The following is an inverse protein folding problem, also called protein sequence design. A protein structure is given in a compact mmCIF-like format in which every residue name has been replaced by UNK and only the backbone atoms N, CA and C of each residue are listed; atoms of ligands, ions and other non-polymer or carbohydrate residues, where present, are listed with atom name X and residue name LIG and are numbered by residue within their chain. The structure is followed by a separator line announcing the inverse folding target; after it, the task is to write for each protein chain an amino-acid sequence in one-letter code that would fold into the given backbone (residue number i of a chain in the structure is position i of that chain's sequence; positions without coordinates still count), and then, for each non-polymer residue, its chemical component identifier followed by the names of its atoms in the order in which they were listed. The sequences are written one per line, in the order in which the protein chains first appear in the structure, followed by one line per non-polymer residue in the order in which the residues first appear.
data_IF_148722021432
#
_entry.id   IF_148722021432
#
_cell.length_a   1.000
_cell.length_b   1.000
_cell.length_c   1.000
_cell.angle_alpha   90.00
_cell.angle_beta   90.00
_cell.angle_gamma   90.00
#
_symmetry.space_group_name_H-M   'P 1'
#
loop_
_entity.id
_entity.type
_entity.pdbx_description
1 polymer ?
#
# COMPACT_ATOMS: atom_id res chain seq x y z
N UNK A 1 17.59 5.36 36.67
CA UNK A 1 17.34 5.72 35.26
C UNK A 1 17.70 6.25 34.04
N UNK A 2 19.29 5.58 34.14
CA UNK A 2 19.81 5.91 32.64
C UNK A 2 19.55 4.55 31.53
N UNK A 3 18.96 3.36 31.95
CA UNK A 3 18.47 2.05 31.51
C UNK A 3 17.33 2.16 30.63
N UNK A 4 16.41 2.98 31.00
CA UNK A 4 14.93 3.22 30.39
C UNK A 4 15.32 4.09 29.35
N UNK A 5 15.94 4.92 29.03
CA UNK A 5 16.51 5.70 28.05
C UNK A 5 17.17 5.23 26.83
N UNK A 6 18.00 4.23 27.57
CA UNK A 6 18.80 3.42 26.55
C UNK A 6 17.51 2.68 25.52
N UNK A 7 16.63 2.02 26.45
CA UNK A 7 15.99 1.08 25.75
C UNK A 7 14.55 1.80 24.74
N UNK A 8 14.53 2.95 24.90
CA UNK A 8 13.60 4.13 24.50
C UNK A 8 13.35 4.48 23.07
N UNK A 9 15.25 4.38 23.09
CA UNK A 9 16.26 5.51 21.76
C UNK A 9 16.19 3.89 20.97
N UNK A 10 16.94 2.87 21.73
CA UNK A 10 16.69 1.59 20.69
C UNK A 10 14.59 1.54 19.97
N UNK A 11 14.25 1.06 20.77
CA UNK A 11 12.88 1.15 20.20
C UNK A 11 12.77 2.57 19.01
N UNK A 12 12.87 3.74 19.56
CA UNK A 12 13.24 4.53 18.20
C UNK A 12 13.82 4.37 16.48
N UNK A 13 14.94 4.11 17.02
CA UNK A 13 16.08 3.50 16.08
C UNK A 13 15.36 2.64 15.20
N UNK A 14 15.02 1.29 15.90
CA UNK A 14 14.10 0.30 14.86
C UNK A 14 13.04 0.38 14.38
N UNK A 15 11.94 1.14 15.01
CA UNK A 15 10.89 1.71 14.40
C UNK A 15 11.52 2.96 13.41
N UNK A 16 12.15 3.87 13.35
CA UNK A 16 12.26 4.79 12.02
C UNK A 16 13.27 3.85 11.19
N UNK A 17 13.63 2.53 11.09
CA UNK A 17 14.21 1.43 10.09
C UNK A 17 13.02 1.11 9.94
N UNK A 18 12.18 0.36 10.50
CA UNK A 18 10.96 -0.50 9.91
C UNK A 18 9.84 0.61 8.92
N UNK A 19 9.97 1.91 9.38
CA UNK A 19 9.39 2.97 8.25
C UNK A 19 10.09 3.23 6.77
N UNK A 20 10.97 3.19 6.95
CA UNK A 20 12.45 3.25 6.19
C UNK A 20 11.85 2.15 4.92
N UNK A 21 11.63 1.31 5.66
CA UNK A 21 11.44 -0.57 4.49
C UNK A 21 9.68 -0.76 4.09
N UNK A 22 8.75 0.06 3.95
CA UNK A 22 7.84 0.05 3.39
C UNK A 22 7.71 0.80 2.19
N UNK A 23 8.56 2.11 1.99
CA UNK A 23 8.79 2.95 1.35
C UNK A 23 9.52 2.79 0.40
N UNK A 24 10.74 2.05 0.19
CA UNK A 24 11.13 1.59 -0.56
C UNK A 24 10.90 -0.07 -1.73
N UNK A 25 10.39 -0.72 -0.60
CA UNK A 25 9.67 -1.87 -1.34
C UNK A 25 8.35 -1.19 -2.13
N UNK A 26 7.88 0.04 -1.71
CA UNK A 26 6.65 0.60 -2.60
C UNK A 26 7.13 1.34 -3.51
N UNK A 27 7.98 1.95 -3.27
CA UNK A 27 9.23 2.70 -4.23
C UNK A 27 9.54 1.54 -5.71
N UNK A 28 10.08 0.61 -5.13
CA UNK A 28 10.84 -0.25 -5.74
C UNK A 28 9.67 -1.52 -6.40
N UNK A 29 8.51 -1.73 -6.19
CA UNK A 29 7.39 -1.92 -7.16
C UNK A 29 6.48 -0.94 -7.87
N UNK A 30 6.77 -0.10 -7.33
CA UNK A 30 6.87 0.88 -8.24
C UNK A 30 7.46 1.28 -9.46
N UNK A 31 8.04 0.18 -10.50
CA UNK A 31 8.95 0.21 -10.56
C UNK A 31 8.82 -0.37 -11.99
N UNK A 32 8.02 -1.11 -12.08
CA UNK A 32 7.65 -2.28 -13.44
C UNK A 32 6.63 -2.09 -14.50
N UNK A 33 6.19 -1.11 -14.81
CA UNK A 33 5.48 -1.23 -16.02
C UNK A 33 5.61 -0.28 -17.17
N UNK A 34 6.49 -0.44 -18.46
CA UNK A 34 6.59 0.49 -19.57
C UNK A 34 7.54 -0.62 -20.42
N UNK A 35 6.84 -1.05 -21.17
CA UNK A 35 7.10 -2.26 -22.57
C UNK A 35 5.52 -1.80 -23.50
N UNK A 36 4.37 -1.35 -23.13
CA UNK A 36 3.36 -1.91 -23.68
C UNK A 36 2.55 -0.56 -24.18
N UNK A 37 2.76 1.11 -23.58
CA UNK A 37 2.06 1.93 -24.72
C UNK A 37 2.68 3.37 -25.21
N UNK A 38 3.22 2.93 -25.79
CA UNK A 38 3.12 4.21 -27.15
C UNK A 38 1.90 3.77 -27.93
N UNK A 39 0.92 3.81 -27.60
CA UNK A 39 -0.65 3.87 -28.45
C UNK A 39 -2.03 3.50 -27.72
N UNK A 40 -2.57 5.00 -26.94
CA UNK A 40 -3.53 4.93 -26.59
C UNK A 40 -3.90 6.43 -26.07
N UNK A 41 -3.85 7.20 -26.31
CA UNK A 41 -4.65 8.31 -25.80
C UNK A 41 -5.70 8.23 -26.17
N UNK A 42 -6.84 7.79 -25.27
CA UNK A 42 -8.02 7.79 -25.80
C UNK A 42 -9.01 8.36 -24.06
N UNK A 43 -9.32 9.67 -24.37
CA UNK A 43 -10.61 10.31 -23.57
C UNK A 43 -11.46 9.22 -22.45
N UNK A 44 -11.17 9.50 -21.19
CA UNK A 44 -11.79 9.53 -19.99
C UNK A 44 -13.09 10.92 -19.82
N UNK A 45 -14.61 10.97 -19.60
CA UNK A 45 -15.15 12.32 -19.66
C UNK A 45 -14.64 12.81 -18.25
N UNK A 46 -13.57 13.97 -17.53
CA UNK A 46 -13.90 14.47 -16.71
C UNK A 46 -15.57 14.17 -15.73
N UNK A 47 -15.26 13.26 -14.36
CA UNK A 47 -16.60 13.71 -13.65
C UNK A 47 -15.79 14.91 -12.76
N UNK A 48 -15.71 16.06 -12.79
CA UNK A 48 -14.91 17.21 -11.75
C UNK A 48 -16.26 17.13 -10.77
N UNK A 49 -16.52 17.07 -9.71
CA UNK A 49 -16.97 17.89 -8.30
C UNK A 49 -16.06 19.31 -8.46
N UNK A 50 -17.03 19.85 -8.18
CA UNK A 50 -16.94 21.49 -8.30
C UNK A 50 -15.61 21.62 -7.39
N UNK A 51 -14.70 21.85 -7.15
CA UNK A 51 -13.41 22.55 -6.30
C UNK A 51 -13.27 23.70 -6.83
N UNK A 52 -13.57 24.82 -6.62
CA UNK A 52 -13.79 26.14 -7.03
C UNK A 52 -12.26 26.96 -6.38
N UNK A 53 -11.47 26.45 -6.44
CA UNK A 53 -10.09 27.16 -6.73
C UNK A 53 -9.82 28.13 -8.16
N UNK A 54 -9.99 29.42 -8.09
CA UNK A 54 -9.52 30.40 -9.07
C UNK A 54 -8.01 29.78 -9.38
N UNK A 55 -7.75 29.70 -10.99
CA UNK A 55 -6.04 29.62 -11.86
C UNK A 55 -5.51 30.00 -10.58
N UNK A 56 -4.71 29.13 -9.79
CA UNK A 56 -2.99 29.58 -9.32
C UNK A 56 -3.24 30.09 -7.74
N UNK A 57 -4.42 29.64 -7.19
CA UNK A 57 -4.73 29.20 -5.60
C UNK A 57 -4.47 28.01 -5.22
N UNK A 58 -3.84 28.16 -4.10
CA UNK A 58 -4.04 26.72 -3.24
C UNK A 58 -5.08 26.47 -2.52
N UNK A 59 -5.45 25.05 -2.76
CA UNK A 59 -6.32 24.42 -1.84
C UNK A 59 -6.32 24.69 -0.45
N UNK A 60 -7.45 25.16 0.31
CA UNK A 60 -7.58 25.57 1.46
C UNK A 60 -8.41 24.75 2.12
N UNK A 61 -8.67 24.26 3.19
CA UNK A 61 -9.65 23.85 4.32
C UNK A 61 -9.84 24.61 5.50
N UNK A 62 -10.64 24.70 6.27
CA UNK A 62 -11.12 25.35 7.38
C UNK A 62 -11.63 24.41 8.61
N UNK A 63 -10.92 23.85 9.45
CA UNK A 63 -11.61 23.06 10.32
C UNK A 63 -11.04 23.63 11.79
N UNK A 64 -12.10 23.90 12.63
CA UNK A 64 -12.33 24.35 14.15
C UNK A 64 -11.64 25.61 13.85
N UNK A 65 -11.70 26.70 12.73
CA UNK A 65 -11.12 28.21 13.00
C UNK A 65 -9.88 27.79 12.02
N UNK A 66 -9.30 27.08 12.30
CA UNK A 66 -7.81 26.60 11.92
C UNK A 66 -7.49 26.48 10.34
N UNK A 67 -6.85 27.40 9.45
CA UNK A 67 -6.74 27.09 8.12
C UNK A 67 -5.73 26.60 8.02
N UNK A 68 -5.65 25.24 6.69
CA UNK A 68 -5.01 24.47 6.17
C UNK A 68 -5.31 24.90 5.03
N UNK A 69 -3.22 25.08 4.50
CA UNK A 69 -3.13 24.55 2.82
C UNK A 69 -2.80 23.63 2.17
N UNK A 70 -3.35 23.25 1.23
CA UNK A 70 -2.99 21.79 0.68
C UNK A 70 -1.25 21.95 0.28
N UNK A 71 -0.39 21.08 0.60
CA UNK A 71 0.92 20.44 -0.17
C UNK A 71 1.30 20.48 -0.90
N UNK A 72 1.73 21.02 -2.38
CA UNK A 72 1.70 21.39 -3.60
C UNK A 72 3.18 19.94 -3.85
N UNK A 73 3.92 20.07 -3.43
CA UNK A 73 5.03 19.06 -3.58
C UNK A 73 5.02 17.78 -3.21
N UNK A 74 3.76 16.74 -3.33
CA UNK A 74 3.81 15.82 -2.61
C UNK A 74 3.67 14.76 -3.76
N UNK A 75 3.72 13.52 -3.55
CA UNK A 75 3.67 12.05 -4.80
C UNK A 75 3.10 11.59 -3.56
N UNK A 76 1.49 10.98 -4.31
CA UNK A 76 0.77 9.41 -3.16
C UNK A 76 0.46 9.04 -4.17
N UNK A 77 0.78 7.80 -3.20
CA UNK A 77 0.89 6.39 -3.95
C UNK A 77 0.15 5.03 -2.99
N UNK A 78 -1.20 4.72 -3.50
CA UNK A 78 -1.79 3.46 -3.83
C UNK A 78 -0.88 2.56 -3.76
N UNK A 79 -0.71 1.15 -2.71
CA UNK A 79 0.09 0.00 -2.64
C UNK A 79 -1.56 -0.73 -2.63
N UNK A 80 -1.22 -1.97 -3.74
CA UNK A 80 -2.60 -3.04 -3.68
C UNK A 80 -2.04 -4.29 -3.74
N UNK A 81 -2.09 -4.96 -2.76
CA UNK A 81 -2.03 -6.36 -2.34
C UNK A 81 -3.07 -7.28 -2.52
N UNK A 82 -2.70 -7.90 -3.73
CA UNK A 82 -4.00 -8.59 -4.03
C UNK A 82 -3.17 -10.46 -3.79
N UNK A 83 -4.59 -11.13 -3.49
CA UNK A 83 -4.30 -12.28 -3.15
C UNK A 83 -4.09 -13.45 -4.76
N UNK A 84 -4.31 -12.92 -5.53
CA UNK A 84 -3.71 -13.89 -6.91
C UNK A 84 -2.91 -13.92 -7.27
N UNK A 85 -2.06 -14.63 -8.30
CA UNK A 85 -0.64 -14.20 -8.85
C UNK A 85 -1.50 -13.63 -10.26
N UNK A 86 -0.14 -12.87 -10.99
CA UNK A 86 -0.14 -12.31 -11.94
C UNK A 86 -0.54 -13.07 -13.37
N UNK A 87 -0.86 -14.32 -13.09
CA UNK A 87 -0.84 -15.46 -14.28
C UNK A 87 -2.39 -15.91 -14.16
N UNK A 88 -3.14 -15.38 -12.83
CA UNK A 88 -4.62 -16.18 -12.71
C UNK A 88 -5.51 -15.57 -13.51
N UNK A 89 -6.39 -16.33 -14.40
CA UNK A 89 -7.08 -15.77 -15.40
C UNK A 89 -8.16 -15.56 -14.17
N UNK A 90 -8.59 -13.96 -15.13
CA UNK A 90 -9.82 -12.95 -14.51
C UNK A 90 -10.73 -13.29 -15.04
N UNK A 91 -11.85 -13.93 -14.39
CA UNK A 91 -12.90 -14.53 -15.08
C UNK A 91 -14.34 -13.39 -14.82
N UNK A 92 -14.90 -12.49 -15.73
CA UNK A 92 -15.70 -11.23 -15.65
C UNK A 92 -15.37 -9.85 -14.76
N UNK A 93 -16.19 -9.54 -14.89
CA UNK A 93 -16.08 -7.97 -14.30
C UNK A 93 -16.08 -8.04 -12.66
N UNK A 94 -16.43 -9.17 -12.03
CA UNK A 94 -16.35 -9.42 -10.44
C UNK A 94 -15.52 -10.51 -10.08
N UNK A 95 -14.18 -10.73 -10.69
CA UNK A 95 -13.69 -11.71 -10.15
C UNK A 95 -12.03 -11.45 -10.24
N UNK A 96 -11.96 -10.38 -9.76
CA UNK A 96 -10.48 -9.55 -9.92
C UNK A 96 -9.70 -10.01 -8.73
N UNK A 97 -10.04 -10.48 -7.71
CA UNK A 97 -9.76 -11.08 -6.33
C UNK A 97 -9.65 -9.53 -5.42
N UNK A 98 -9.45 -10.25 -4.25
CA UNK A 98 -9.59 -9.09 -3.10
C UNK A 98 -8.18 -8.53 -2.56
N UNK A 99 -8.30 -7.26 -2.63
CA UNK A 99 -6.84 -6.73 -2.27
C UNK A 99 -6.98 -6.69 -0.54
N UNK A 100 -6.36 -7.73 -0.20
CA UNK A 100 -5.63 -8.28 0.68
C UNK A 100 -4.64 -7.20 1.83
N UNK A 101 -4.16 -6.14 1.01
CA UNK A 101 -2.98 -5.56 1.40
C UNK A 101 -3.44 -3.74 1.12
N UNK A 102 -3.54 -2.71 1.56
CA UNK A 102 -3.56 -1.15 0.87
C UNK A 102 -2.86 -0.48 2.02
N UNK A 103 -1.82 -0.21 1.05
CA UNK A 103 -1.10 0.50 1.76
C UNK A 103 -0.94 2.11 1.02
N UNK A 104 -1.20 3.72 1.72
CA UNK A 104 -1.05 4.68 1.53
C UNK A 104 0.00 5.15 1.42
N UNK A 105 1.32 5.74 0.57
CA UNK A 105 2.32 6.21 0.91
C UNK A 105 1.75 7.78 0.43
N UNK A 106 2.84 8.52 1.39
CA UNK A 106 2.68 10.28 1.03
C UNK A 106 3.93 10.69 1.01
N UNK A 107 4.37 10.88 -0.14
CA UNK A 107 6.17 11.14 -0.43
C UNK A 107 5.82 12.83 0.28
N UNK A 108 6.38 13.62 0.93
CA UNK A 108 6.67 14.71 1.02
C UNK A 108 7.97 15.46 0.42
N UNK A 109 7.87 15.87 -0.48
CA UNK A 109 9.31 15.95 -1.69
C UNK A 109 9.70 17.35 -0.61
N UNK A 110 9.47 18.20 -0.04
CA UNK A 110 9.64 19.60 0.47
C UNK A 110 10.47 19.20 1.84
N UNK A 111 9.98 18.37 2.79
CA UNK A 111 10.32 17.92 4.27
C UNK A 111 11.46 17.05 3.96
N UNK A 112 11.39 15.78 2.74
CA UNK A 112 11.90 14.32 2.52
C UNK A 112 11.47 13.47 3.86
N UNK A 113 10.36 13.31 3.63
CA UNK A 113 9.22 12.41 4.42
C UNK A 113 8.87 11.75 3.74
N UNK A 114 8.33 10.24 3.79
CA UNK A 114 7.37 9.44 3.91
C UNK A 114 6.38 9.29 4.55
N UNK A 115 5.09 9.45 4.51
CA UNK A 115 3.96 9.05 5.81
C UNK A 115 3.25 7.95 5.08
N UNK A 116 2.86 6.93 5.91
CA UNK A 116 2.23 5.71 5.53
C UNK A 116 1.35 5.22 6.52
N UNK A 117 0.06 5.04 5.60
CA UNK A 117 -1.10 4.45 6.27
C UNK A 117 -1.38 2.76 5.95
N UNK A 118 -1.44 2.16 6.46
CA UNK A 118 -1.89 0.38 6.47
C UNK A 118 -3.47 0.56 6.06
N UNK A 119 -4.55 0.28 5.60
CA UNK A 119 -5.86 0.93 5.62
C UNK A 119 -6.59 -0.82 5.78
N UNK A 120 -7.03 -1.17 6.94
CA UNK A 120 -7.72 -2.39 6.81
C UNK A 120 -8.48 -2.61 6.18
N UNK A 121 -8.22 -4.33 5.44
CA UNK A 121 -9.35 -4.96 4.58
C UNK A 121 -10.95 -4.38 4.35
N UNK A 122 -11.01 -4.56 5.77
CA UNK A 122 -12.26 -4.98 6.60
C UNK A 122 -12.93 -3.63 6.26
N UNK A 123 -12.42 -2.62 6.35
CA UNK A 123 -12.71 -1.37 6.63
C UNK A 123 -13.77 -0.69 5.83
N UNK A 124 -15.31 -0.61 6.51
CA UNK A 124 -15.92 -0.41 5.34
C UNK A 124 -16.65 1.11 4.35
N UNK A 125 -16.50 0.57 3.37
CA UNK A 125 -16.56 1.95 3.06
C UNK A 125 -17.19 2.13 1.60
N UNK A 126 -18.24 3.09 0.85
CA UNK A 126 -18.60 3.15 -0.41
C UNK A 126 -17.42 2.64 -1.76
N UNK A 127 -17.90 1.67 -2.01
CA UNK A 127 -17.25 0.53 -3.39
C UNK A 127 -18.52 1.13 -4.84
N UNK A 128 -17.61 1.73 -5.77
CA UNK A 128 -18.31 1.10 -7.11
C UNK A 128 -18.76 -0.44 -7.56
N UNK A 129 -19.85 -0.67 -7.48
CA UNK A 129 -19.97 -2.08 -8.56
C UNK A 129 -20.41 -2.14 -9.62
N UNK A 130 -20.36 -3.38 -10.23
CA UNK A 130 -20.48 -3.23 -11.73
C UNK A 130 -21.76 -4.32 -11.88
N UNK A 131 -22.59 -4.26 -12.73
CA UNK A 131 -23.36 -5.20 -13.14
C UNK A 131 -23.11 -6.45 -13.79
N UNK A 132 -23.96 -7.03 -14.02
CA UNK A 132 -23.73 -8.44 -14.81
C UNK A 132 -23.10 -8.12 -16.47
N UNK A 133 -23.21 -6.98 -16.82
CA UNK A 133 -22.51 -6.90 -17.91
C UNK A 133 -21.43 -6.34 -18.01
N UNK A 134 -20.76 -5.50 -17.04
CA UNK A 134 -19.37 -4.84 -16.61
C UNK A 134 -20.43 -3.24 -16.56
N UNK A 135 -21.84 -2.92 -16.59
CA UNK A 135 -22.16 -1.66 -16.30
C UNK A 135 -21.99 -1.17 -15.33
N UNK A 136 -22.00 0.12 -15.19
CA UNK A 136 -21.75 0.95 -14.08
C UNK A 136 -23.28 0.25 -13.05
N UNK A 137 -23.07 -0.25 -11.96
CA UNK A 137 -24.68 -0.32 -10.74
C UNK A 137 -24.42 0.46 -9.34
N UNK A 138 -24.08 1.64 -9.90
CA UNK A 138 -23.56 2.12 -8.49
C UNK A 138 -22.55 1.73 -7.32
N UNK A 139 -22.94 2.83 -6.68
CA UNK A 139 -21.93 2.38 -5.16
C UNK A 139 -22.42 1.58 -4.09
N UNK A 140 -22.20 0.56 -3.53
CA UNK A 140 -22.68 0.16 -2.29
C UNK A 140 -21.62 0.34 -0.95
N UNK A 141 -21.85 0.16 0.13
CA UNK A 141 -21.25 0.44 1.36
C UNK A 141 -20.80 -0.98 1.70
N UNK A 142 -19.60 -1.22 1.87
CA UNK A 142 -19.04 -3.02 1.74
C UNK A 142 -17.84 -2.94 2.14
N UNK A 143 -16.39 -3.83 2.76
CA UNK A 143 -15.07 -4.15 2.98
C UNK A 143 -14.38 -3.35 1.64
N UNK A 144 -13.66 -2.37 2.15
CA UNK A 144 -12.68 -1.89 0.76
C UNK A 144 -11.86 -2.38 -0.04
N UNK A 145 -11.82 -4.05 0.71
CA UNK A 145 -11.24 -4.83 -0.01
C UNK A 145 -11.70 -5.71 -1.23
N UNK A 146 -13.09 -5.42 -1.22
CA UNK A 146 -14.07 -5.88 -2.26
C UNK A 146 -13.87 -4.49 -3.40
N UNK A 147 -13.07 -3.67 -3.23
CA UNK A 147 -13.21 -2.63 -4.88
C UNK A 147 -12.51 -3.13 -5.58
N UNK A 148 -11.37 -4.08 -5.51
CA UNK A 148 -10.16 -4.58 -6.86
C UNK A 148 -11.20 -5.91 -7.16
N UNK A 149 -12.36 -6.16 -6.91
CA UNK A 149 -13.14 -7.30 -7.31
C UNK A 149 -14.09 -6.61 -8.85
N UNK A 150 -14.38 -5.55 -8.72
CA UNK A 150 -14.66 -4.78 -9.77
C UNK A 150 -14.06 -4.23 -10.90
N UNK A 151 -13.82 -4.74 -12.23
CA UNK A 151 -13.37 -3.74 -13.47
C UNK A 151 -13.49 -4.88 -14.17
N UNK A 152 -13.10 -4.12 -15.48
CA UNK A 152 -13.19 -4.99 -17.12
C UNK A 152 -11.76 -5.59 -16.76
N UNK A 153 -11.33 -4.57 -16.54
CA UNK A 153 -9.31 -5.13 -16.43
C UNK A 153 -8.57 -4.64 -15.25
N UNK A 154 -7.57 -5.24 -15.10
CA UNK A 154 -6.53 -4.99 -14.00
C UNK A 154 -6.37 -3.55 -13.46
N UNK A 155 -6.18 -2.48 -14.82
CA UNK A 155 -6.46 -1.27 -14.37
C UNK A 155 -7.47 -0.40 -13.81
N UNK A 156 -8.67 -0.66 -14.35
CA UNK A 156 -9.85 -0.53 -13.25
C UNK A 156 -10.19 -0.81 -12.36
N UNK A 157 -9.60 -2.24 -12.20
CA UNK A 157 -10.01 -2.59 -10.83
C UNK A 157 -8.66 -1.88 -9.65
N UNK A 158 -7.68 -1.12 -10.02
CA UNK A 158 -6.85 -0.72 -9.30
C UNK A 158 -7.29 0.68 -8.98
N UNK A 159 -7.92 1.42 -9.99
CA UNK A 159 -9.03 2.68 -10.24
C UNK A 159 -9.74 2.29 -9.01
N UNK A 160 -10.76 1.36 -9.27
CA UNK A 160 -11.85 1.34 -8.25
C UNK A 160 -11.18 1.19 -6.60
N UNK A 161 -10.06 0.77 -6.46
CA UNK A 161 -9.40 0.34 -5.24
C UNK A 161 -8.96 1.73 -4.73
N UNK A 162 -8.43 2.65 -5.85
CA UNK A 162 -8.21 3.61 -5.52
C UNK A 162 -9.34 4.87 -5.25
N UNK A 163 -10.23 4.64 -6.03
CA UNK A 163 -11.57 5.41 -5.84
C UNK A 163 -12.39 5.38 -4.20
N UNK A 164 -12.26 3.86 -4.37
CA UNK A 164 -12.62 3.39 -2.65
C UNK A 164 -12.04 4.22 -1.55
N UNK A 165 -10.32 4.33 -1.69
CA UNK A 165 -9.58 4.76 -0.51
C UNK A 165 -9.99 6.17 -0.79
N UNK A 166 -9.21 7.06 -1.70
CA UNK A 166 -9.96 8.51 -2.22
C UNK A 166 -11.41 8.59 -1.31
N UNK A 167 -12.56 7.71 -1.35
CA UNK A 167 -14.03 7.96 -0.72
C UNK A 167 -14.08 7.89 0.76
N UNK A 168 -12.90 7.03 1.33
CA UNK A 168 -12.64 6.84 2.44
C UNK A 168 -12.49 7.89 3.20
N UNK A 169 -11.28 8.27 2.81
CA UNK A 169 -10.77 9.43 3.50
C UNK A 169 -10.89 11.13 3.18
N UNK A 170 -11.66 10.97 2.24
CA UNK A 170 -11.83 12.10 1.51
C UNK A 170 -10.61 13.45 1.52
N UNK A 171 -9.87 12.67 0.77
CA UNK A 171 -8.02 13.13 0.72
C UNK A 171 -8.43 13.70 -0.73
N UNK A 172 -7.10 14.59 -1.53
CA UNK A 172 -6.73 14.90 -2.35
C UNK A 172 -6.26 13.80 -3.45
N UNK A 173 -6.79 13.74 -4.56
CA UNK A 173 -6.95 12.82 -5.48
C UNK A 173 -5.14 12.05 -5.05
N UNK A 174 -5.42 10.43 -5.05
CA UNK A 174 -4.74 9.88 -5.04
C UNK A 174 -3.63 9.63 -6.66
N UNK A 175 -2.68 10.31 -6.71
CA UNK A 175 -2.03 10.19 -8.06
C UNK A 175 -1.28 9.04 -8.76
N UNK A 176 -1.16 7.97 -8.09
CA UNK A 176 -0.15 6.23 -8.63
C UNK A 176 -1.07 5.72 -7.35
N UNK A 177 -1.06 4.60 -8.28
CA UNK A 177 -0.84 2.94 -7.77
C UNK A 177 -0.35 1.78 -8.13
N UNK A 178 0.13 0.93 -7.38
CA UNK A 178 0.68 -0.47 -7.47
C UNK A 178 0.26 -1.61 -7.10
N UNK A 179 -0.57 -2.47 -8.37
CA UNK A 179 -1.40 -4.06 -7.81
C UNK A 179 0.04 -4.56 -7.68
N UNK A 180 -0.08 -5.30 -6.77
CA UNK A 180 1.33 -6.71 -6.33
C UNK A 180 0.87 -7.92 -6.03
N UNK A 181 1.01 -8.88 -6.99
CA UNK A 181 0.13 -9.68 -7.06
C UNK A 181 1.37 -10.67 -5.54
N UNK A 182 0.92 -12.15 -5.50
CA UNK A 182 1.84 -12.96 -4.79
C UNK A 182 3.45 -12.83 -5.07
N UNK A 183 3.03 -13.70 -6.80
CA UNK A 183 4.55 -14.02 -7.35
C UNK A 183 5.18 -12.93 -7.52
N UNK A 184 4.70 -11.73 -7.72
CA UNK A 184 5.73 -10.24 -7.38
C UNK A 184 6.26 -10.56 -6.16
N UNK A 185 5.81 -10.93 -5.10
CA UNK A 185 6.69 -10.99 -3.13
C UNK A 185 7.64 -12.24 -3.09
N UNK A 186 7.35 -13.26 -4.29
CA UNK A 186 8.08 -14.46 -4.61
C UNK A 186 9.49 -14.14 -4.96
N UNK A 187 9.24 -13.45 -6.17
CA UNK A 187 10.50 -12.60 -7.07
C UNK A 187 10.89 -11.60 -6.44
N UNK A 188 10.71 -10.72 -5.94
CA UNK A 188 11.49 -10.06 -4.86
C UNK A 188 12.30 -10.29 -4.02
N UNK A 189 11.57 -11.29 -2.98
CA UNK A 189 12.31 -11.93 -2.10
C UNK A 189 13.86 -13.23 -3.01
N UNK A 190 13.60 -13.34 -3.92
CA UNK A 190 14.53 -14.13 -4.68
C UNK A 190 15.32 -13.16 -5.40
N UNK A 191 15.51 -12.01 -5.79
CA UNK A 191 16.13 -10.82 -6.30
C UNK A 191 17.07 -10.96 -5.19
N UNK A 192 16.52 -9.94 -4.01
CA UNK A 192 17.06 -9.55 -2.86
C UNK A 192 18.46 -11.07 -2.35
N UNK A 193 18.09 -12.39 -2.55
CA UNK A 193 18.78 -13.36 -2.19
C UNK A 193 18.14 -14.12 -0.75
N UNK A 194 16.79 -13.77 -0.31
CA UNK A 194 16.15 -14.08 0.66
C UNK A 194 16.27 -13.22 1.63
N UNK A 195 14.39 -12.45 2.11
CA UNK A 195 14.38 -11.94 3.31
C UNK A 195 14.63 -12.60 4.74
N UNK A 196 15.41 -12.20 5.64
CA UNK A 196 16.05 -13.05 6.67
C UNK A 196 14.12 -12.57 7.96
N UNK A 197 13.96 -13.10 8.41
CA UNK A 197 12.98 -12.77 9.49
C UNK A 197 13.13 -13.78 10.97
N UNK A 198 12.65 -13.34 11.68
CA UNK A 198 12.33 -14.04 13.00
C UNK A 198 10.74 -14.09 13.36
N UNK A 199 10.27 -15.55 13.26
CA UNK A 199 8.92 -15.89 12.66
C UNK A 199 8.22 -15.82 14.61
N UNK A 200 7.33 -15.17 14.85
CA UNK A 200 6.94 -14.77 15.72
C UNK A 200 5.27 -15.47 15.73
N UNK A 201 5.22 -16.74 14.86
CA UNK A 201 3.72 -16.95 14.94
C UNK A 201 4.79 -18.66 13.91
N UNK A 202 3.54 -19.59 14.65
CA UNK A 202 3.82 -21.31 13.92
C UNK A 202 3.50 -21.43 12.50
N UNK A 203 4.24 -21.65 11.62
CA UNK A 203 3.63 -22.23 10.04
C UNK A 203 3.98 -23.38 9.89
N UNK A 204 4.51 -24.06 10.72
CA UNK A 204 4.35 -25.67 10.36
C UNK A 204 3.49 -26.83 9.53
N UNK A 205 2.59 -26.38 9.50
CA UNK A 205 1.74 -26.66 8.47
C UNK A 205 1.26 -26.23 7.15
N UNK A 206 2.49 -25.51 7.07
CA UNK A 206 2.72 -25.14 5.56
C UNK A 206 3.89 -25.31 5.01
N UNK A 207 4.89 -25.86 6.14
CA UNK A 207 6.48 -25.61 5.80
C UNK A 207 7.20 -25.82 7.45
N UNK A 208 7.79 -27.21 7.60
CA UNK A 208 8.11 -28.13 8.83
C UNK A 208 9.47 -27.33 9.48
N UNK A 209 10.20 -25.95 8.60
CA UNK A 209 11.05 -25.40 8.83
C UNK A 209 10.79 -23.79 9.54
N UNK A 210 9.15 -23.78 9.47
CA UNK A 210 8.47 -22.20 9.49
C UNK A 210 8.25 -22.48 11.12
N UNK A 211 8.85 -22.83 11.59
CA UNK A 211 8.46 -22.71 13.80
C UNK A 211 8.39 -21.67 14.22
N UNK A 212 7.61 -21.28 14.77
CA UNK A 212 7.81 -20.35 16.15
C UNK A 212 9.02 -20.14 16.64
N UNK A 213 9.57 -19.10 16.32
CA UNK A 213 11.12 -18.02 17.55
C UNK A 213 12.17 -18.55 16.25
N UNK A 214 12.02 -19.13 14.91
CA UNK A 214 12.65 -19.85 13.95
C UNK A 214 13.17 -18.72 13.28
N UNK A 215 14.75 -18.23 13.15
CA UNK A 215 15.07 -16.88 12.50
C UNK A 215 15.46 -17.78 11.12
N UNK A 216 14.96 -17.44 10.11
CA UNK A 216 14.74 -17.83 8.84
C UNK A 216 15.33 -16.75 7.36
N UNK A 217 15.94 -17.10 6.70
CA UNK A 217 16.51 -16.25 5.83
C UNK A 217 15.25 -17.15 4.09
N UNK A 218 14.11 -16.48 4.05
CA UNK A 218 12.95 -16.57 3.51
C UNK A 218 13.34 -17.48 2.19
N UNK A 219 12.96 -18.71 1.57
CA UNK A 219 12.52 -18.47 0.04
C UNK A 219 11.53 -17.80 -0.49
N UNK A 220 11.15 -17.61 -1.64
CA UNK A 220 10.06 -17.31 -1.95
C UNK A 220 8.44 -17.32 -1.81
N UNK A 221 8.62 -18.73 -1.73
CA UNK A 221 7.38 -19.43 -1.28
C UNK A 221 7.17 -19.34 0.15
N UNK A 222 8.11 -19.65 1.11
CA UNK A 222 8.22 -19.06 2.64
C UNK A 222 7.94 -17.55 2.78
N UNK A 223 8.31 -16.61 2.00
CA UNK A 223 7.54 -15.18 1.85
C UNK A 223 6.34 -15.16 1.91
N UNK A 224 5.76 -15.65 0.20
CA UNK A 224 4.60 -15.84 0.16
C UNK A 224 3.64 -16.04 1.24
N UNK A 225 4.20 -17.39 2.05
CA UNK A 225 2.98 -17.91 3.23
C UNK A 225 3.50 -17.29 4.08
N UNK A 226 4.39 -16.30 4.30
CA UNK A 226 4.51 -15.39 5.82
C UNK A 226 3.06 -14.38 5.57
N UNK A 227 3.02 -14.20 4.24
CA UNK A 227 2.29 -12.56 4.01
C UNK A 227 0.72 -13.44 3.76
N UNK A 228 0.57 -13.98 3.06
CA UNK A 228 -0.73 -14.77 3.40
C UNK A 228 -1.70 -15.44 3.89
N UNK A 229 -0.79 -16.46 4.75
CA UNK A 229 -1.49 -17.34 5.74
C UNK A 229 -2.26 -16.69 7.19
N UNK A 230 -3.71 -16.77 7.20
CA UNK A 230 -4.29 -16.33 8.58
C UNK A 230 -5.17 -17.33 8.92
N UNK A 231 -5.54 -18.07 8.31
CA UNK A 231 -6.47 -19.13 8.81
C UNK A 231 -6.17 -20.03 9.82
N UNK A 232 -5.26 -20.19 9.64
CA UNK A 232 -4.47 -21.32 10.56
C UNK A 232 -2.83 -21.22 10.94
N UNK A 233 -3.08 -19.71 11.62
CA UNK A 233 -1.67 -19.67 11.77
C UNK A 233 -2.31 -18.08 12.74
N UNK A 234 -1.30 -18.18 14.37
CA UNK A 234 -2.04 -17.08 15.27
C UNK A 234 -3.47 -17.57 15.55
N UNK A 235 -4.04 -15.98 15.90
CA UNK A 235 -5.51 -15.79 16.15
C UNK A 235 -6.37 -15.83 14.96
N UNK A 236 -5.71 -16.16 13.53
CA UNK A 236 -6.61 -16.11 12.39
C UNK A 236 -7.24 -14.90 12.14
N UNK A 237 -6.59 -13.56 12.59
CA UNK A 237 -7.30 -12.20 12.14
C UNK A 237 -6.50 -11.78 11.10
N UNK A 238 -7.09 -10.60 10.55
CA UNK A 238 -6.69 -9.64 9.79
C UNK A 238 -5.29 -8.68 10.65
N UNK A 239 -5.51 -8.36 11.88
CA UNK A 239 -4.76 -7.54 12.52
C UNK A 239 -3.36 -8.19 12.65
N UNK A 240 -3.59 -9.52 13.11
CA UNK A 240 -2.08 -10.68 12.78
C UNK A 240 -1.38 -10.45 11.42
N UNK A 241 -1.76 -11.03 10.49
CA UNK A 241 -1.42 -10.67 9.45
C UNK A 241 -1.04 -9.05 8.48
N UNK A 242 -1.45 -8.33 9.05
CA UNK A 242 -1.58 -7.03 8.56
C UNK A 242 0.19 -6.65 9.18
N UNK A 243 0.27 -7.58 10.94
CA UNK A 243 1.48 -7.31 11.65
C UNK A 243 3.03 -8.50 10.45
N UNK A 244 2.76 -9.20 10.22
CA UNK A 244 3.64 -10.34 9.40
C UNK A 244 3.64 -9.57 8.01
N UNK A 245 2.97 -8.81 7.07
CA UNK A 245 3.15 -8.17 6.12
C UNK A 245 4.85 -7.52 6.57
N UNK A 246 3.91 -6.20 7.56
CA UNK A 246 4.86 -5.21 7.94
C UNK A 246 6.00 -5.87 8.34
N UNK A 247 6.37 -7.01 8.94
CA UNK A 247 7.75 -7.36 9.39
C UNK A 247 8.67 -7.69 8.04
N UNK A 248 7.61 -8.66 7.00
CA UNK A 248 8.51 -8.59 6.16
C UNK A 248 8.66 -7.19 5.09
N UNK A 249 7.95 -6.91 5.09
CA UNK A 249 9.05 -5.58 4.47
C UNK A 249 9.72 -4.75 5.45
N UNK A 250 9.70 -4.61 7.15
CA UNK A 250 11.08 -4.15 7.52
C UNK A 250 11.85 -4.59 7.41
N UNK A 251 11.99 -6.02 7.16
CA UNK A 251 13.31 -6.83 6.91
C UNK A 251 13.58 -6.56 5.55
N UNK A 252 13.24 -6.42 4.61
CA UNK A 252 13.08 -6.35 3.02
C UNK A 252 13.97 -5.03 2.75
N UNK A 253 13.65 -3.82 2.95
CA UNK A 253 14.13 -2.58 2.77
C UNK A 253 15.50 -2.39 2.85
N UNK A 254 16.12 -2.73 4.29
CA UNK A 254 17.68 -2.82 4.49
C UNK A 254 18.00 -3.09 3.20
N UNK A 255 17.83 -4.44 3.08
CA UNK A 255 18.74 -5.31 1.57
C UNK A 255 18.15 -4.04 0.49
N UNK A 256 17.33 -3.83 -0.06
CA UNK A 256 17.05 -3.06 -1.15
C UNK A 256 18.31 -2.41 -0.83
N UNK A 257 18.25 -1.58 0.08
CA UNK A 257 18.84 -0.07 0.38
C UNK A 257 20.32 -0.63 0.15
N UNK A 258 20.65 -1.47 0.62
CA UNK A 258 22.03 -1.93 0.78
C UNK A 258 22.53 -2.52 -0.99
N UNK A 259 21.61 -2.83 -1.40
CA UNK A 259 21.76 -3.54 -3.03
C UNK A 259 21.52 -1.97 -3.76
N UNK A 260 20.69 -1.16 -3.59
CA UNK A 260 21.22 -0.01 -4.65
C UNK A 260 22.50 0.68 -4.12
N UNK A 261 22.56 0.85 -2.75
CA UNK A 261 24.67 0.82 -2.55
C UNK A 261 25.35 0.11 -2.64
N UNK A 262 25.37 -0.63 -2.95
CA UNK A 262 26.21 -1.62 -4.11
C UNK A 262 26.50 -1.65 -5.00
N UNK A 263 24.92 -1.18 -6.14
CA UNK A 263 25.12 -1.08 -7.46
C UNK A 263 24.02 -0.19 -7.93
N UNK A 264 24.50 1.09 -8.42
CA UNK A 264 23.38 2.08 -8.88
C UNK A 264 22.47 1.34 -10.19
N UNK A 265 22.71 0.14 -10.45
CA UNK A 265 21.71 -0.44 -11.57
C UNK A 265 20.84 -1.44 -11.09
N UNK A 266 20.89 -1.25 -9.78
CA UNK A 266 20.26 -2.83 -8.86
C UNK A 266 18.74 -2.23 -9.19
N UNK A 267 18.57 -0.83 -9.04
CA UNK A 267 16.83 -0.10 -9.34
C UNK A 267 16.89 -0.47 -10.74
N UNK A 268 17.09 -0.46 -11.67
CA UNK A 268 16.78 -0.64 -12.93
C UNK A 268 16.73 -2.34 -13.03
N UNK A 269 17.41 -3.45 -12.85
CA UNK A 269 17.40 -4.57 -12.77
C UNK A 269 15.94 -4.85 -11.76
N UNK A 270 15.83 -4.27 -10.68
CA UNK A 270 14.60 -4.88 -9.60
C UNK A 270 13.21 -4.29 -10.72
N UNK A 271 13.01 -3.13 -11.59
CA UNK A 271 12.39 -2.67 -11.91
C UNK A 271 11.93 -3.67 -13.29
N UNK A 272 13.02 -4.00 -13.64
CA UNK A 272 12.75 -4.76 -15.24
C UNK A 272 12.32 -6.53 -14.89
N UNK A 273 13.24 -6.83 -13.50
CA UNK A 273 12.20 -8.30 -12.85
C UNK A 273 10.71 -8.12 -12.86
N UNK A 274 10.77 -7.13 -12.07
CA UNK A 274 9.24 -6.93 -11.66
C UNK A 274 7.94 -6.52 -12.19
N UNK A 275 8.62 -5.57 -13.31
CA UNK A 275 7.31 -5.00 -14.35
C UNK A 275 6.47 -6.24 -14.42
N UNK A 276 6.39 -7.50 -14.88
CA UNK A 276 5.81 -8.59 -15.47
C UNK A 276 4.89 -8.77 -15.01
N UNK A 277 4.97 -8.52 -13.73
CA UNK A 277 4.28 -9.18 -12.64
C UNK A 277 3.07 -7.74 -12.15
N UNK A 278 3.30 -6.39 -12.04
CA UNK A 278 2.43 -5.44 -11.21
C UNK A 278 1.84 -5.12 -12.18
N UNK A 279 0.81 -4.18 -11.90
CA UNK A 279 0.19 -3.17 -12.68
C UNK A 279 0.01 -1.71 -11.90
N UNK A 280 0.43 -0.44 -12.66
CA UNK A 280 0.64 0.64 -12.53
C UNK A 280 0.53 1.34 -13.23
N UNK A 281 -0.29 2.66 -13.07
CA UNK A 281 -0.21 3.55 -14.11
C UNK A 281 0.79 4.50 -13.97
N UNK A 282 2.38 4.24 -13.27
CA UNK A 282 3.40 5.00 -13.89
C UNK A 282 4.24 4.10 -14.68
N UNK A 283 4.58 5.26 -15.78
CA UNK A 283 5.83 4.96 -16.67
C UNK A 283 6.90 4.59 -15.96
N UNK A 284 7.86 3.38 -16.81
CA UNK A 284 8.73 3.20 -16.17
C UNK A 284 10.14 4.17 -15.71
N UNK A 285 10.36 5.22 -16.66
CA UNK A 285 10.92 6.42 -16.33
C UNK A 285 10.56 7.30 -15.18
N UNK A 286 9.57 7.47 -14.68
CA UNK A 286 8.26 7.77 -13.67
C UNK A 286 9.09 7.83 -12.52
N UNK A 287 9.01 5.93 -11.95
CA UNK A 287 9.64 5.13 -11.22
C UNK A 287 10.53 5.32 -10.97
N UNK A 288 12.05 4.90 -11.98
CA UNK A 288 13.30 5.23 -11.75
C UNK A 288 13.18 6.85 -11.03
N UNK A 289 12.77 7.79 -11.46
CA UNK A 289 13.01 9.21 -10.85
C UNK A 289 12.64 9.32 -9.19
N UNK A 290 11.30 8.90 -9.43
CA UNK A 290 10.69 8.90 -7.64
C UNK A 290 11.25 7.66 -6.54
N UNK A 291 12.32 6.65 -7.51
CA UNK A 291 12.53 5.56 -6.04
C UNK A 291 14.47 6.61 -6.26
N UNK A 292 14.83 7.32 -6.67
CA UNK A 292 16.13 8.46 -6.69
C UNK A 292 15.71 9.27 -6.25
N UNK A 293 14.90 10.04 -6.40
CA UNK A 293 14.13 10.89 -5.23
C UNK A 293 14.06 10.74 -3.85
N UNK A 294 13.45 9.30 -3.55
CA UNK A 294 12.67 9.06 -2.44
C UNK A 294 13.27 8.21 -1.44
N UNK A 295 14.32 7.53 -2.13
CA UNK A 295 15.12 6.13 -1.62
C UNK A 295 15.59 6.58 -0.30
N UNK A 296 16.24 8.05 -0.30
CA UNK A 296 16.92 8.34 1.54
C UNK A 296 15.93 9.46 2.26
N UNK A 297 14.91 9.45 1.88
CA UNK A 297 13.76 10.33 2.85
C UNK A 297 14.28 9.36 3.57
N UNK A 298 13.51 10.39 5.13
CA UNK A 298 13.41 9.64 6.25
C UNK A 298 11.67 8.98 6.19
N UNK A 299 11.28 7.80 6.57
CA UNK A 299 9.88 7.26 6.47
C UNK A 299 9.44 7.34 7.83
N UNK A 300 8.24 8.00 8.01
CA UNK A 300 7.76 7.53 9.19
C UNK A 300 6.81 6.24 9.68
N UNK A 301 6.86 6.02 10.79
CA UNK A 301 6.08 5.16 11.25
C UNK A 301 5.04 4.32 10.23
N UNK A 302 4.13 3.65 10.37
CA UNK A 302 2.85 3.39 9.47
C UNK A 302 1.94 3.57 10.96
N UNK A 303 1.14 4.71 10.59
CA UNK A 303 -0.26 4.98 10.76
C UNK A 303 -1.40 3.52 10.61
N UNK A 304 -2.24 3.62 11.22
CA UNK A 304 -3.17 2.63 11.70
C UNK A 304 -4.42 3.71 11.72
N UNK A 305 -5.92 3.90 11.03
CA UNK A 305 -7.46 4.27 11.43
C UNK A 305 -7.88 3.74 12.60
N UNK A 306 -8.22 4.85 13.38
CA UNK A 306 -8.53 4.13 14.81
C UNK A 306 -10.19 3.60 14.59
N UNK A 307 -10.95 2.83 15.20
CA UNK A 307 -11.77 2.46 14.76
C UNK A 307 -12.38 1.32 15.35
N UNK A 308 -13.68 0.23 14.83
CA UNK A 308 -14.05 -0.73 15.35
C UNK A 308 -14.64 -1.57 14.75
N UNK A 309 -14.12 -2.81 15.35
CA UNK A 309 -14.59 -4.06 14.92
C UNK A 309 -15.84 -5.08 15.05
N UNK A 310 -16.55 -5.25 14.37
CA UNK A 310 -18.05 -5.99 14.34
C UNK A 310 -17.95 -7.32 13.35
N UNK A 311 -18.94 -7.52 13.35
CA UNK A 311 -19.63 -8.75 12.75
C UNK A 311 -20.81 -8.23 11.78
N UNK A 312 -20.97 -8.19 10.85
CA UNK A 312 -21.93 -7.79 9.92
C UNK A 312 -22.94 -8.66 9.99
N UNK A 313 -24.16 -8.60 9.55
CA UNK A 313 -25.29 -9.31 8.74
C UNK A 313 -25.44 -10.44 8.61
N UNK A 314 -23.89 -10.68 7.41
CA UNK A 314 -23.68 -11.22 6.70
C UNK A 314 -22.65 -12.30 7.04
N UNK A 315 -22.41 -12.23 8.66
CA UNK A 315 -21.29 -12.92 9.12
C UNK A 315 -19.56 -12.77 9.01
N UNK A 316 -19.29 -11.35 8.06
CA UNK A 316 -18.32 -11.57 8.32
C UNK A 316 -18.05 -9.78 9.11
N UNK A 317 -16.12 -9.93 9.11
CA UNK A 317 -15.85 -8.58 9.79
C UNK A 317 -15.74 -7.70 9.12
N UNK A 318 -16.51 -6.41 10.15
CA UNK A 318 -16.66 -5.20 9.34
C UNK A 318 -15.62 -4.37 10.28
N UNK A 319 -15.01 -3.47 9.62
CA UNK A 319 -13.89 -2.59 10.20
C UNK A 319 -14.65 -0.75 10.00
N UNK A 320 -15.03 -0.33 11.15
CA UNK A 320 -15.61 1.44 11.06
C UNK A 320 -14.93 1.96 11.64
N UNK A 321 -13.53 2.65 10.67
CA UNK A 321 -13.02 3.90 11.09
C UNK A 321 -13.42 5.23 11.65
N UNK A 322 -12.95 5.52 12.72
CA UNK A 322 -13.04 6.60 13.36
C UNK A 322 -12.76 8.02 12.21
N UNK A 323 -13.58 9.05 12.22
CA UNK A 323 -13.71 9.68 11.36
C UNK A 323 -12.90 10.67 12.02
N UNK A 324 -12.00 11.20 13.22
CA UNK A 324 -11.39 12.01 13.63
C UNK A 324 -10.25 11.07 13.15
N UNK A 325 -9.99 10.65 13.45
CA UNK A 325 -8.45 9.29 12.84
C UNK A 325 -8.19 9.60 11.39
N UNK A 326 -9.15 9.75 10.40
CA UNK A 326 -9.47 10.13 9.05
C UNK A 326 -8.86 11.38 9.20
N UNK A 327 -9.36 12.44 9.65
CA UNK A 327 -9.10 13.85 9.57
C UNK A 327 -7.93 14.10 10.32
N UNK A 328 -7.11 13.39 10.92
CA UNK A 328 -6.10 13.40 11.48
C UNK A 328 -4.64 13.50 10.71
N UNK A 329 -4.80 11.96 10.05
CA UNK A 329 -3.91 11.28 9.02
C UNK A 329 -4.09 12.31 7.54
N UNK A 330 -5.42 12.48 7.24
CA UNK A 330 -5.34 13.50 5.95
C UNK A 330 -4.61 14.61 6.16
N UNK A 331 -5.04 15.37 7.48
CA UNK A 331 -4.58 17.40 7.83
C UNK A 331 -3.07 16.78 8.17
N UNK A 332 -2.24 15.91 8.67
CA UNK A 332 -0.79 15.54 8.40
C UNK A 332 -0.30 15.17 7.71
N UNK A 333 -1.13 14.29 6.30
CA UNK A 333 -0.09 13.56 5.24
C UNK A 333 -0.36 14.68 4.10
N UNK A 334 -1.28 15.75 3.76
CA UNK A 334 -1.89 16.29 2.61
C UNK A 334 -1.69 17.71 2.78
N UNK A 335 -1.46 18.34 4.10
CA UNK A 335 -1.82 19.33 4.09
C UNK A 335 -1.12 20.26 5.41
N UNK A 336 -0.27 21.29 5.30
CA UNK A 336 0.38 22.20 6.06
C UNK A 336 -1.02 23.79 7.07
N UNK A 337 -0.95 23.35 8.11
CA UNK A 337 -1.22 24.36 9.17
C UNK A 337 -0.82 25.59 8.64
N UNK A 338 -1.62 26.79 8.99
CA UNK A 338 -1.18 27.92 8.69
C UNK A 338 -1.41 28.83 10.23
N UNK A 339 -0.07 29.30 10.14
CA UNK A 339 -0.60 30.18 11.63
C UNK A 339 -0.83 31.41 11.41
#
# INVERSE_FOLDING_TARGET
MAHSRHEKRSRRVVFAKAALAAAALAIVLAAGYMGGRLLEEKKYPEIRGEMSAGFGEIPKVEIDGVTYEQKMDVTSLLMIGIDKASTDEIKGYRDGGQSDFLLLLVLDHKNKTIRQLQIDRDTMTSVNVLGLFGNNAGSRVMQICLSHGYGMDRQERCQNSLKAVEGLLNCPEIELYMEVPLDAISTLNDLLGGVTVTLEDDFTAADPAMTKGATLTLTGEQAVTLVRRRMDVADGTNETRMTRQREFMDAAVPLIREKINESSGFITTMIDTLTPYVTTNMVRGRMINEINRAYHYEVEPVQYLFGEHSIGEDGFVEFHADEQSIVDFVLDAFYTKKE
#
